data_IF_133243502612
#
_entry.id   IF_133243502612
#
_cell.length_a   1.000
_cell.length_b   1.000
_cell.length_c   1.000
_cell.angle_alpha   90.00
_cell.angle_beta   90.00
_cell.angle_gamma   90.00
#
_symmetry.space_group_name_H-M   'P 1'
#
loop_
_entity.id
_entity.type
_entity.pdbx_description
1 polymer ?
#
# COMPACT_ATOMS: atom_id res chain seq x y z
N UNK A 1 9.76 23.12 -0.85
CA UNK A 1 10.46 24.68 -0.40
C UNK A 1 10.32 25.65 -1.82
N UNK A 2 10.76 25.21 -2.90
CA UNK A 2 10.72 25.93 -4.10
C UNK A 2 9.12 26.68 -4.21
N UNK A 3 8.47 25.84 -4.28
CA UNK A 3 7.00 26.42 -4.40
C UNK A 3 6.26 27.29 -3.27
N UNK A 4 6.78 27.93 -1.86
CA UNK A 4 6.20 28.12 -0.97
C UNK A 4 7.38 29.72 -0.63
N UNK A 5 8.39 29.83 -1.50
CA UNK A 5 8.39 31.33 -1.70
C UNK A 5 7.70 31.70 -3.00
N UNK A 6 6.71 31.77 -3.55
CA UNK A 6 5.99 32.62 -4.10
C UNK A 6 4.82 33.02 -4.10
N UNK A 7 4.39 32.18 -2.24
CA UNK A 7 2.89 32.47 -2.19
C UNK A 7 2.74 33.59 -0.55
N UNK A 8 3.93 33.68 0.01
CA UNK A 8 4.40 34.54 1.20
C UNK A 8 5.53 35.22 1.39
N UNK A 9 5.27 36.55 1.23
CA UNK A 9 6.72 37.35 1.58
C UNK A 9 7.08 37.20 2.75
N UNK A 10 8.20 36.02 3.32
CA UNK A 10 9.15 36.79 4.06
C UNK A 10 9.66 37.85 4.30
N UNK A 11 8.76 38.90 4.72
CA UNK A 11 9.89 40.08 5.36
C UNK A 11 11.09 39.75 6.38
N UNK A 12 11.82 39.69 5.92
CA UNK A 12 13.06 39.05 6.96
C UNK A 12 13.46 40.28 7.10
N UNK A 13 13.60 40.87 8.49
CA UNK A 13 14.55 42.13 8.82
C UNK A 13 15.71 42.02 8.49
N UNK A 14 16.63 42.76 7.07
CA UNK A 14 17.92 42.18 6.74
C UNK A 14 18.73 43.13 8.08
N UNK A 15 18.67 42.52 9.44
CA UNK A 15 19.88 43.37 10.79
C UNK A 15 21.48 42.37 10.32
N UNK A 16 21.95 43.46 9.81
CA UNK A 16 23.59 43.52 9.32
C UNK A 16 24.70 42.51 10.08
N UNK A 17 23.77 42.55 11.24
CA UNK A 17 25.25 41.79 12.40
C UNK A 17 24.50 40.87 13.44
N UNK A 18 23.64 39.78 12.84
CA UNK A 18 23.21 38.86 14.00
C UNK A 18 23.95 37.32 14.04
N UNK A 19 24.30 36.93 15.01
CA UNK A 19 24.73 35.43 15.28
C UNK A 19 24.08 34.63 14.39
N UNK A 20 24.42 33.57 13.85
CA UNK A 20 23.78 32.16 13.38
C UNK A 20 22.94 32.01 14.31
N UNK A 21 22.48 31.86 15.47
CA UNK A 21 22.31 31.52 17.13
C UNK A 21 20.78 32.06 16.61
N UNK A 22 20.89 33.83 16.85
CA UNK A 22 20.02 34.33 16.54
C UNK A 22 19.03 34.64 15.22
N UNK A 23 19.63 34.33 14.69
CA UNK A 23 18.57 33.91 12.92
C UNK A 23 17.72 32.39 13.55
N UNK A 24 18.47 31.58 14.13
CA UNK A 24 17.90 30.00 14.28
C UNK A 24 16.55 30.02 15.18
N UNK A 25 17.33 31.05 16.16
CA UNK A 25 15.82 31.86 17.67
C UNK A 25 14.75 32.44 16.46
N UNK A 26 14.94 33.49 15.67
CA UNK A 26 14.17 34.15 15.07
C UNK A 26 13.65 32.95 14.45
N UNK A 27 14.18 31.92 13.09
CA UNK A 27 13.24 31.62 12.85
C UNK A 27 12.42 30.48 13.23
N UNK A 28 12.60 30.01 14.27
CA UNK A 28 11.81 29.10 15.74
C UNK A 28 10.48 29.68 15.81
N UNK A 29 10.98 31.72 16.64
CA UNK A 29 10.06 32.11 17.16
C UNK A 29 9.10 32.80 15.42
N UNK A 30 9.16 32.97 14.56
CA UNK A 30 8.97 33.07 13.70
C UNK A 30 7.49 31.51 12.93
N UNK A 31 8.59 30.30 13.15
CA UNK A 31 7.60 29.19 12.90
C UNK A 31 6.84 28.83 14.17
N UNK A 32 6.59 29.71 15.18
CA UNK A 32 5.98 29.16 16.46
C UNK A 32 5.01 30.63 16.43
N UNK A 33 4.99 31.54 15.73
CA UNK A 33 3.65 32.81 15.25
C UNK A 33 2.74 31.79 14.21
N UNK A 34 1.81 32.63 14.55
CA UNK A 34 0.19 32.36 13.56
C UNK A 34 0.56 31.64 12.26
N UNK A 35 1.36 32.64 11.35
CA UNK A 35 2.07 32.06 10.46
C UNK A 35 2.60 30.73 9.65
N UNK A 36 4.13 30.77 11.02
CA UNK A 36 4.48 29.41 10.96
C UNK A 36 3.83 27.81 11.13
N UNK A 37 2.78 28.43 11.96
CA UNK A 37 1.70 27.08 12.20
C UNK A 37 0.90 26.73 11.29
N UNK A 38 0.45 27.96 10.24
CA UNK A 38 -0.13 27.77 9.12
C UNK A 38 0.46 27.61 8.11
N UNK A 39 2.12 27.41 8.23
CA UNK A 39 2.83 27.24 6.72
C UNK A 39 2.78 25.55 6.75
N UNK A 40 3.02 25.33 8.49
CA UNK A 40 3.25 23.77 9.10
C UNK A 40 1.92 23.04 8.34
N UNK A 41 1.05 23.49 9.02
CA UNK A 41 -0.42 22.62 8.66
C UNK A 41 -0.97 22.46 7.06
N UNK A 42 -0.48 23.87 6.22
CA UNK A 42 -0.65 23.14 4.92
C UNK A 42 0.30 22.54 4.22
N UNK A 43 1.75 22.22 4.67
CA UNK A 43 3.04 21.10 4.16
C UNK A 43 2.57 19.88 4.73
N UNK A 44 1.83 19.91 6.06
CA UNK A 44 1.38 18.21 6.19
C UNK A 44 0.28 18.20 5.10
N UNK A 45 -0.70 19.03 5.19
CA UNK A 45 -2.23 18.58 4.50
C UNK A 45 -1.63 18.02 2.64
N UNK A 46 -0.37 19.23 2.55
CA UNK A 46 -0.20 18.62 0.87
C UNK A 46 0.58 17.26 0.60
N UNK A 47 1.41 17.08 2.27
CA UNK A 47 2.39 15.29 2.23
C UNK A 47 0.83 14.63 2.53
N UNK A 48 0.38 14.60 2.69
CA UNK A 48 -1.02 13.80 3.25
C UNK A 48 -1.87 13.61 2.07
N UNK A 49 -2.38 14.98 1.41
CA UNK A 49 -2.58 14.36 -0.19
C UNK A 49 -2.02 13.12 -1.46
N UNK A 50 -0.84 13.80 -1.08
CA UNK A 50 0.41 12.74 -1.84
C UNK A 50 0.01 11.33 -1.34
N UNK A 51 0.24 11.35 -0.14
CA UNK A 51 0.06 10.15 0.58
C UNK A 51 -1.29 9.31 0.13
N UNK A 52 -2.11 10.27 0.45
CA UNK A 52 -3.96 9.71 -0.16
C UNK A 52 -3.57 8.66 -1.68
N UNK A 53 -3.08 9.77 -2.76
CA UNK A 53 -2.98 9.03 -4.15
C UNK A 53 -2.51 8.20 -3.90
N UNK A 54 -0.90 7.82 -3.57
CA UNK A 54 -0.36 6.54 -3.03
C UNK A 54 -1.09 5.35 -2.12
N UNK A 55 -2.07 5.55 -1.62
CA UNK A 55 -2.48 4.81 -0.84
C UNK A 55 -3.82 4.37 -1.60
N UNK A 56 -4.40 5.12 -2.38
CA UNK A 56 -5.64 4.97 -3.34
C UNK A 56 -4.73 3.76 -4.32
N UNK A 57 -3.82 3.64 -5.16
CA UNK A 57 -2.53 3.20 -5.89
C UNK A 57 -2.63 1.98 -4.76
N UNK A 58 -1.54 2.06 -4.13
CA UNK A 58 -0.87 0.63 -4.05
C UNK A 58 -1.63 -0.04 -2.53
N UNK A 59 -2.01 0.78 -1.52
CA UNK A 59 -2.98 0.19 -0.53
C UNK A 59 -4.62 -0.49 -0.76
N UNK A 60 -5.43 0.43 -1.13
CA UNK A 60 -6.92 -0.18 -1.83
C UNK A 60 -6.20 -1.59 -2.45
N UNK A 61 -5.15 -1.70 -3.93
CA UNK A 61 -5.35 -2.74 -4.61
C UNK A 61 -4.24 -3.41 -3.64
N UNK A 62 -3.42 -3.56 -2.58
CA UNK A 62 -3.13 -4.25 -1.93
C UNK A 62 -3.87 -5.19 -0.67
N UNK A 63 -4.76 -4.58 -0.64
CA UNK A 63 -6.01 -5.01 0.63
C UNK A 63 -6.90 -5.70 -0.29
N UNK A 64 -6.85 -5.86 -1.54
CA UNK A 64 -7.95 -6.98 -2.44
C UNK A 64 -6.65 -8.01 -2.58
N UNK A 65 -5.39 -7.69 -3.73
CA UNK A 65 -4.95 -8.66 -4.29
C UNK A 65 -3.49 -9.41 -3.02
N UNK A 66 -3.13 -8.79 -1.93
CA UNK A 66 -2.71 -9.72 -0.83
C UNK A 66 -3.53 -10.72 -0.01
N UNK A 67 -4.78 -10.60 0.20
CA UNK A 67 -5.20 -11.46 0.65
C UNK A 67 -5.97 -12.89 -0.83
N UNK A 68 -5.74 -12.49 -1.84
CA UNK A 68 -6.30 -13.51 -2.70
C UNK A 68 -4.79 -14.21 -3.22
N UNK A 69 -4.15 -13.51 -3.50
CA UNK A 69 -2.64 -13.73 -3.65
C UNK A 69 -2.44 -15.26 -2.57
N UNK A 70 -2.59 -15.09 -1.14
CA UNK A 70 -2.70 -15.81 -0.48
C UNK A 70 -3.63 -17.15 -0.33
N UNK A 71 -4.81 -17.50 -0.96
CA UNK A 71 -5.74 -17.97 -1.02
C UNK A 71 -5.56 -18.73 -2.42
N UNK A 72 -5.02 -17.98 -3.18
CA UNK A 72 -4.88 -18.81 -5.14
C UNK A 72 -3.41 -19.31 -4.56
N UNK A 73 -2.53 -18.99 -4.00
CA UNK A 73 -1.07 -19.87 -3.76
C UNK A 73 -0.35 -19.66 -4.92
N UNK A 74 0.98 -19.86 -4.96
CA UNK A 74 1.34 -20.67 -6.46
C UNK A 74 1.10 -21.70 -7.01
N UNK A 75 0.98 -22.16 -8.12
CA UNK A 75 1.23 -23.18 -8.69
C UNK A 75 1.65 -24.06 -8.17
N UNK A 76 1.96 -25.58 -7.84
CA UNK A 76 2.60 -26.36 -7.21
C UNK A 76 3.79 -25.98 -8.23
N UNK A 77 5.13 -26.37 -7.96
CA UNK A 77 6.49 -26.62 -8.61
C UNK A 77 6.68 -27.97 -9.14
N UNK A 78 5.71 -29.13 -8.52
CA UNK A 78 5.72 -29.89 -9.41
C UNK A 78 4.82 -30.34 -10.76
N UNK A 79 4.22 -29.07 -10.54
CA UNK A 79 3.07 -29.16 -11.76
C UNK A 79 3.45 -28.79 -12.80
N UNK A 80 4.34 -26.86 -12.52
CA UNK A 80 5.19 -26.15 -13.43
C UNK A 80 5.93 -27.51 -14.00
N UNK A 81 6.98 -28.39 -13.06
CA UNK A 81 8.00 -28.71 -13.71
C UNK A 81 6.89 -29.66 -15.26
N UNK A 82 6.04 -30.52 -14.66
CA UNK A 82 5.28 -31.63 -15.84
C UNK A 82 4.96 -30.68 -16.85
N UNK A 83 4.41 -29.57 -17.23
CA UNK A 83 4.14 -28.21 -17.89
C UNK A 83 5.43 -28.01 -18.10
N UNK A 84 6.87 -27.46 -18.30
CA UNK A 84 7.86 -27.50 -18.34
C UNK A 84 8.22 -28.61 -19.56
N UNK A 85 8.49 -29.90 -19.11
CA UNK A 85 8.73 -30.75 -19.05
C UNK A 85 7.89 -30.86 -21.01
N UNK A 86 6.52 -31.02 -20.99
CA UNK A 86 5.69 -31.25 -22.27
C UNK A 86 6.22 -30.09 -22.87
N UNK A 87 6.78 -28.84 -22.81
CA UNK A 87 6.97 -27.37 -23.50
C UNK A 87 8.15 -27.96 -23.94
N UNK A 88 9.44 -28.67 -23.17
CA UNK A 88 10.28 -29.49 -24.00
C UNK A 88 10.13 -30.34 -24.84
N UNK A 89 9.65 -30.78 -24.35
CA UNK A 89 8.79 -31.82 -25.67
C UNK A 89 8.80 -31.82 -26.94
N UNK A 90 7.61 -30.58 -26.80
CA UNK A 90 6.97 -30.15 -27.95
C UNK A 90 7.84 -29.45 -28.80
N UNK A 91 8.89 -28.26 -28.10
CA UNK A 91 10.03 -27.76 -28.86
C UNK A 91 10.87 -28.84 -29.39
N UNK A 92 11.49 -29.71 -28.78
CA UNK A 92 12.14 -30.94 -29.46
C UNK A 92 11.56 -30.93 -30.86
N UNK A 93 10.50 -31.56 -30.07
CA UNK A 93 9.42 -32.55 -31.58
C UNK A 93 9.61 -31.46 -32.65
N UNK A 94 9.14 -30.09 -32.51
CA UNK A 94 9.14 -29.58 -33.90
C UNK A 94 10.92 -28.74 -34.11
N UNK A 95 11.79 -29.12 -33.09
CA UNK A 95 13.33 -28.81 -34.10
C UNK A 95 13.28 -29.88 -35.08
N UNK A 96 12.80 -31.57 -34.19
CA UNK A 96 13.14 -32.55 -35.37
C UNK A 96 12.21 -32.77 -36.59
N UNK A 97 11.04 -32.33 -36.48
CA UNK A 97 10.13 -32.20 -37.83
C UNK A 97 11.29 -31.05 -38.92
N UNK A 98 11.14 -30.08 -38.68
CA UNK A 98 12.39 -29.36 -39.72
C UNK A 98 13.41 -29.85 -40.05
N UNK A 99 14.31 -30.46 -38.88
CA UNK A 99 15.84 -31.12 -39.35
C UNK A 99 15.26 -32.22 -39.91
N UNK A 100 14.19 -33.16 -39.99
CA UNK A 100 13.61 -34.12 -40.70
C UNK A 100 13.08 -33.60 -42.35
N UNK A 101 12.74 -32.85 -42.64
CA UNK A 101 12.90 -32.34 -43.73
C UNK A 101 13.80 -31.82 -44.61
N UNK A 102 14.90 -31.85 -43.94
CA UNK A 102 16.29 -31.76 -44.42
C UNK A 102 17.32 -32.73 -44.68
N UNK A 103 16.42 -34.20 -44.09
CA UNK A 103 17.00 -35.57 -44.22
C UNK A 103 17.59 -35.89 -45.60
N UNK A 104 17.26 -34.95 -46.83
CA UNK A 104 17.58 -35.38 -48.31
C UNK A 104 18.75 -34.43 -48.72
N UNK A 105 19.77 -34.06 -47.64
CA UNK A 105 20.96 -33.61 -47.75
C UNK A 105 20.84 -32.06 -48.25
N UNK A 106 19.35 -31.60 -48.51
CA UNK A 106 19.46 -30.51 -49.17
C UNK A 106 19.51 -28.96 -47.70
N UNK A 107 20.03 -28.45 -48.01
CA UNK A 107 20.82 -26.98 -46.99
C UNK A 107 18.73 -26.89 -46.56
N UNK A 108 19.54 -26.47 -45.07
CA UNK A 108 18.38 -25.51 -44.47
C UNK A 108 17.69 -24.23 -45.08
N UNK A 109 16.61 -24.06 -45.23
CA UNK A 109 16.07 -23.04 -45.83
C UNK A 109 16.82 -21.48 -44.58
N UNK A 110 17.10 -20.43 -45.41
CA UNK A 110 17.60 -19.22 -44.47
C UNK A 110 16.29 -18.99 -43.13
N UNK A 111 15.32 -19.43 -43.86
CA UNK A 111 13.72 -19.26 -42.78
C UNK A 111 13.71 -20.24 -41.85
N UNK A 112 13.94 -21.35 -42.05
CA UNK A 112 13.91 -22.67 -41.43
C UNK A 112 15.45 -22.62 -40.12
N UNK A 113 16.42 -21.90 -40.39
CA UNK A 113 17.66 -21.88 -39.91
C UNK A 113 17.30 -21.05 -38.82
N UNK A 114 16.64 -19.61 -39.08
CA UNK A 114 16.13 -18.86 -38.02
C UNK A 114 15.31 -19.60 -36.68
N UNK A 115 14.01 -20.00 -37.44
CA UNK A 115 13.32 -20.73 -36.83
C UNK A 115 13.86 -21.64 -35.67
N UNK A 116 14.64 -22.33 -36.42
CA UNK A 116 15.36 -23.58 -35.30
C UNK A 116 16.43 -22.83 -34.65
N UNK A 117 17.29 -21.60 -34.63
CA UNK A 117 17.66 -21.04 -33.72
C UNK A 117 16.98 -20.49 -32.87
N UNK A 118 15.71 -19.76 -32.84
CA UNK A 118 14.77 -19.01 -31.90
C UNK A 118 13.91 -20.40 -31.06
N UNK A 119 13.62 -21.66 -31.58
CA UNK A 119 13.67 -22.89 -30.85
C UNK A 119 14.60 -23.79 -30.08
N UNK A 120 16.12 -23.13 -30.78
CA UNK A 120 17.07 -23.79 -29.49
C UNK A 120 17.27 -22.80 -28.75
N UNK A 121 17.21 -21.36 -28.58
CA UNK A 121 17.00 -20.63 -27.39
C UNK A 121 15.95 -20.96 -26.49
N UNK A 122 14.66 -20.80 -26.93
CA UNK A 122 13.52 -21.25 -26.26
C UNK A 122 14.00 -22.37 -25.24
N UNK A 123 14.55 -23.40 -26.08
CA UNK A 123 14.54 -24.85 -25.52
C UNK A 123 15.59 -24.56 -24.12
N UNK A 124 16.68 -23.67 -24.98
CA UNK A 124 17.78 -23.15 -23.43
C UNK A 124 16.93 -22.61 -21.94
N UNK A 125 16.49 -21.72 -22.57
CA UNK A 125 15.44 -20.78 -21.30
C UNK A 125 14.17 -22.15 -20.79
N UNK A 126 13.91 -22.91 -21.40
CA UNK A 126 12.91 -23.93 -20.66
C UNK A 126 14.25 -24.97 -19.77
N UNK A 127 15.06 -25.12 -20.29
CA UNK A 127 15.86 -26.18 -19.50
C UNK A 127 16.62 -25.57 -18.34
N UNK A 128 16.67 -24.05 -18.17
CA UNK A 128 16.94 -23.11 -17.49
C UNK A 128 16.31 -23.24 -16.06
N UNK A 129 14.91 -22.79 -16.38
CA UNK A 129 13.53 -23.25 -15.52
C UNK A 129 13.67 -24.56 -15.45
N UNK A 130 13.71 -25.50 -15.95
CA UNK A 130 13.75 -27.09 -15.42
C UNK A 130 14.50 -27.03 -13.94
N UNK A 131 15.94 -26.80 -14.03
CA UNK A 131 16.77 -27.01 -13.09
C UNK A 131 16.56 -26.11 -12.30
N UNK A 132 15.70 -24.81 -12.07
CA UNK A 132 15.63 -24.13 -10.55
C UNK A 132 13.99 -24.67 -10.10
N UNK A 133 13.30 -25.55 -10.79
CA UNK A 133 12.21 -26.26 -10.16
C UNK A 133 12.77 -27.20 -9.88
N UNK A 134 13.65 -28.15 -9.96
CA UNK A 134 13.79 -29.60 -9.75
C UNK A 134 14.70 -29.33 -8.13
N UNK A 135 15.56 -28.14 -8.22
CA UNK A 135 16.26 -27.74 -6.61
C UNK A 135 15.05 -27.68 -5.82
N UNK A 136 13.93 -26.29 -6.42
CA UNK A 136 12.80 -25.93 -5.43
C UNK A 136 12.42 -27.09 -5.11
N UNK A 137 11.98 -28.03 -6.07
CA UNK A 137 11.11 -29.36 -5.47
C UNK A 137 11.51 -30.52 -4.38
N UNK A 138 13.22 -30.74 -4.58
CA UNK A 138 14.14 -31.29 -3.80
C UNK A 138 14.15 -30.52 -2.67
N UNK A 139 14.04 -29.52 -2.29
CA UNK A 139 14.57 -29.41 -1.23
C UNK A 139 13.27 -28.98 -0.23
N UNK A 140 14.18 -29.43 1.23
CA UNK A 140 13.09 -29.84 2.47
C UNK A 140 12.13 -28.96 2.75
N UNK A 141 12.21 -27.53 2.21
CA UNK A 141 11.21 -26.09 2.47
C UNK A 141 10.49 -26.39 1.71
N UNK A 142 9.92 -27.25 0.49
CA UNK A 142 8.44 -27.52 -0.33
C UNK A 142 8.03 -28.11 0.49
N UNK A 143 8.42 -29.11 1.26
CA UNK A 143 7.84 -30.21 2.07
C UNK A 143 6.63 -29.27 3.00
N UNK A 144 7.67 -28.05 4.15
CA UNK A 144 7.30 -27.38 5.02
C UNK A 144 6.47 -26.64 4.21
N UNK A 145 6.86 -25.64 3.18
CA UNK A 145 5.61 -25.02 2.58
C UNK A 145 3.97 -25.52 2.16
N UNK A 146 4.65 -26.72 1.57
CA UNK A 146 3.06 -27.14 1.36
C UNK A 146 2.06 -27.90 2.83
N UNK A 147 3.05 -28.11 3.77
CA UNK A 147 2.23 -27.98 4.95
C UNK A 147 1.93 -26.54 5.49
N UNK A 148 1.98 -25.92 5.45
CA UNK A 148 1.57 -24.17 6.14
C UNK A 148 0.71 -23.68 4.62
N UNK A 149 0.38 -24.46 4.07
CA UNK A 149 -0.84 -23.97 2.76
C UNK A 149 -1.93 -24.06 3.44
N UNK A 150 -2.66 -24.72 4.47
CA UNK A 150 -3.86 -24.45 4.77
C UNK A 150 -4.10 -23.15 6.11
N UNK A 151 -2.68 -22.83 6.52
CA UNK A 151 -2.08 -21.38 7.52
C UNK A 151 -2.63 -20.37 6.45
N UNK A 152 -2.20 -20.01 5.32
CA UNK A 152 -2.12 -19.23 4.35
C UNK A 152 -3.49 -18.94 4.08
N UNK A 153 -3.92 -20.07 3.89
CA UNK A 153 -5.55 -19.73 3.05
C UNK A 153 -6.38 -19.32 4.53
N UNK A 154 -5.99 -19.59 5.31
CA UNK A 154 -7.28 -19.37 6.67
C UNK A 154 -6.30 -17.48 6.82
N UNK A 155 -5.44 -17.38 6.94
CA UNK A 155 -4.35 -16.06 6.98
C UNK A 155 -5.35 -15.13 5.67
N UNK A 156 -5.22 -15.86 4.16
CA UNK A 156 -5.86 -14.91 3.63
C UNK A 156 -7.48 -14.50 3.62
N UNK A 157 -8.42 -15.79 4.05
CA UNK A 157 -9.40 -15.75 4.32
C UNK A 157 -9.95 -14.34 5.61
N UNK A 158 -9.00 -14.51 6.76
CA UNK A 158 -8.68 -13.15 8.07
C UNK A 158 -8.60 -12.03 7.21
N UNK A 159 -7.43 -11.71 6.75
CA UNK A 159 -7.14 -10.16 5.55
C UNK A 159 -8.55 -10.02 4.99
N UNK A 160 -9.26 -10.81 3.84
CA UNK A 160 -10.28 -10.42 3.63
C UNK A 160 -11.63 -10.14 4.20
N UNK A 161 -11.90 -10.43 5.38
CA UNK A 161 -12.75 -9.73 6.42
C UNK A 161 -12.36 -8.65 7.24
N UNK A 162 -11.23 -8.40 7.59
CA UNK A 162 -10.48 -7.21 7.65
C UNK A 162 -10.80 -6.40 6.90
N UNK A 163 -10.54 -6.39 5.05
CA UNK A 163 -10.71 -5.22 4.30
C UNK A 163 -11.80 -4.85 3.99
N UNK A 164 -12.82 -6.21 4.32
CA UNK A 164 -14.27 -5.87 4.31
C UNK A 164 -14.50 -4.65 5.33
N UNK A 165 -14.48 -5.22 6.81
CA UNK A 165 -14.84 -4.61 7.99
C UNK A 165 -14.02 -2.72 7.72
N UNK A 166 -13.07 -2.88 7.22
CA UNK A 166 -12.27 -1.05 7.34
C UNK A 166 -13.73 -0.71 5.74
N UNK A 167 -13.78 -1.01 5.03
CA UNK A 167 -14.37 -0.86 3.49
C UNK A 167 -15.74 -0.28 4.20
N UNK A 168 -16.68 -1.36 4.99
CA UNK A 168 -17.76 -0.89 5.46
C UNK A 168 -17.74 0.21 6.40
N UNK A 169 -16.78 0.34 7.19
CA UNK A 169 -17.00 1.27 8.24
C UNK A 169 -16.28 2.72 7.52
N UNK A 170 -15.35 2.89 6.53
CA UNK A 170 -15.06 3.70 6.01
C UNK A 170 -16.71 4.40 5.44
N UNK A 171 -17.13 2.97 4.46
CA UNK A 171 -18.12 3.98 3.51
C UNK A 171 -19.71 4.55 4.78
N UNK A 172 -19.46 3.81 6.34
CA UNK A 172 -20.79 4.39 6.93
C UNK A 172 -20.26 5.65 7.29
N UNK A 173 -18.73 5.82 7.55
CA UNK A 173 -18.77 7.00 7.78
C UNK A 173 -18.63 7.96 6.79
N UNK A 174 -18.60 8.14 5.57
CA UNK A 174 -18.70 8.57 4.79
C UNK A 174 -19.91 8.89 3.91
N UNK A 175 -20.77 8.21 4.31
CA UNK A 175 -22.43 8.28 4.33
C UNK A 175 -23.18 9.29 5.33
N UNK A 176 -22.25 8.98 6.56
CA UNK A 176 -22.88 10.42 7.38
C UNK A 176 -22.32 11.41 7.32
N UNK A 177 -21.75 11.06 6.30
CA UNK A 177 -20.93 13.09 6.40
C UNK A 177 -21.61 13.28 5.32
N UNK A 178 -22.10 12.86 3.69
CA UNK A 178 -23.05 12.92 3.35
C UNK A 178 -24.06 13.22 3.50
N UNK A 179 -25.15 12.66 4.43
CA UNK A 179 -26.09 12.78 5.26
C UNK A 179 -26.42 14.32 5.95
N UNK A 180 -25.43 14.38 6.89
CA UNK A 180 -25.32 15.56 8.02
C UNK A 180 -24.69 16.00 8.00
N UNK A 181 -23.95 16.60 6.67
CA UNK A 181 -22.67 17.57 6.58
C UNK A 181 -23.83 18.68 6.07
N UNK A 182 -23.05 20.37 6.34
CA UNK A 182 -23.39 21.50 5.64
C UNK A 182 -22.86 21.47 4.26
N UNK A 183 -22.93 20.65 3.38
CA UNK A 183 -22.51 20.50 2.04
C UNK A 183 -20.93 20.87 1.85
N UNK A 184 -20.81 21.06 0.50
CA UNK A 184 -19.45 21.28 -0.10
C UNK A 184 -18.48 22.53 0.81
N UNK A 185 -19.01 23.84 1.18
CA UNK A 185 -18.45 25.28 1.54
C UNK A 185 -17.91 24.67 3.27
N UNK A 186 -17.97 23.73 3.87
CA UNK A 186 -17.99 23.61 5.21
C UNK A 186 -17.05 22.38 5.26
N UNK A 187 -16.73 21.49 4.38
CA UNK A 187 -15.85 20.26 3.93
C UNK A 187 -15.86 19.23 4.45
N UNK A 188 -17.21 18.88 4.72
CA UNK A 188 -17.87 17.41 5.20
C UNK A 188 -17.55 17.33 6.89
N UNK A 189 -17.34 18.50 7.76
CA UNK A 189 -16.60 18.71 8.65
C UNK A 189 -18.33 18.23 9.80
N UNK A 190 -17.68 17.12 10.70
CA UNK A 190 -18.96 16.62 11.68
C UNK A 190 -18.53 16.27 12.68
N UNK A 191 -18.93 17.31 13.74
CA UNK A 191 -18.82 17.24 15.48
C UNK A 191 -19.14 16.08 15.79
N UNK A 192 -20.55 15.51 15.28
CA UNK A 192 -21.58 14.76 16.34
C UNK A 192 -21.82 13.36 14.87
N UNK A 193 -21.87 12.41 15.05
CA UNK A 193 -21.46 10.97 14.48
C UNK A 193 -22.92 10.43 14.80
N UNK A 194 -24.04 10.23 13.72
CA UNK A 194 -24.97 9.72 14.19
C UNK A 194 -25.38 8.42 14.12
N UNK A 195 -24.84 8.06 12.57
CA UNK A 195 -24.23 6.78 11.97
C UNK A 195 -23.45 5.64 12.58
N UNK A 196 -23.88 4.75 13.49
CA UNK A 196 -22.44 4.02 13.93
C UNK A 196 -21.83 3.10 12.96
N UNK A 197 -21.02 3.75 13.16
CA UNK A 197 -19.40 2.22 12.05
C UNK A 197 -18.79 1.75 12.81
N UNK A 198 -18.76 0.57 12.90
CA UNK A 198 -18.37 -0.99 13.76
C UNK A 198 -17.10 -0.70 14.50
N UNK A 199 -16.09 -0.10 13.74
CA UNK A 199 -15.12 0.39 14.29
C UNK A 199 -15.04 1.47 15.31
N UNK A 200 -15.81 2.32 15.20
CA UNK A 200 -15.99 3.53 15.67
C UNK A 200 -16.45 3.57 17.23
N UNK A 201 -17.17 2.16 17.34
CA UNK A 201 -17.63 1.67 18.48
C UNK A 201 -16.77 0.41 19.46
N UNK A 202 -16.22 -0.18 18.65
CA UNK A 202 -15.11 -1.14 18.93
C UNK A 202 -14.00 -0.54 19.90
N UNK A 203 -13.13 1.19 19.14
CA UNK A 203 -11.88 1.12 19.48
C UNK A 203 -12.09 1.78 20.81
N UNK A 204 -13.25 2.73 21.16
CA UNK A 204 -13.50 3.56 23.00
C UNK A 204 -14.17 2.35 24.22
N UNK A 205 -14.58 1.22 23.44
CA UNK A 205 -14.45 0.39 24.62
C UNK A 205 -12.82 -0.39 24.48
N UNK A 206 -12.38 -0.36 23.84
CA UNK A 206 -11.14 -1.04 24.16
C UNK A 206 -10.32 -0.49 25.22
N UNK A 207 -10.60 0.62 24.75
CA UNK A 207 -9.96 2.02 25.66
C UNK A 207 -10.07 1.77 27.54
N UNK A 208 -11.31 0.95 27.43
CA UNK A 208 -11.57 1.05 28.82
C UNK A 208 -10.23 0.16 29.69
N UNK A 209 -9.84 -0.72 29.00
CA UNK A 209 -8.86 -2.21 29.46
C UNK A 209 -7.48 -1.55 28.32
N UNK A 210 -6.42 -0.77 29.29
CA UNK A 210 -5.17 -0.92 28.67
C UNK A 210 -4.04 -1.50 28.63
N UNK A 211 -3.69 -1.59 28.12
CA UNK A 211 -3.28 -0.53 26.76
C UNK A 211 -3.72 -1.68 25.50
N UNK A 212 -5.05 -2.32 25.60
CA UNK A 212 -5.99 -2.65 24.25
C UNK A 212 -5.59 -2.28 22.84
N UNK A 213 -6.26 -0.56 23.64
CA UNK A 213 -6.23 0.03 22.08
C UNK A 213 -5.36 0.75 21.25
N UNK A 214 -3.81 0.86 22.02
CA UNK A 214 -2.76 0.96 21.33
C UNK A 214 -2.54 -0.39 20.44
N UNK A 215 -2.61 -1.45 21.09
CA UNK A 215 -2.44 -2.83 20.74
C UNK A 215 -3.10 -2.64 19.55
N UNK A 216 -4.24 -2.72 19.09
CA UNK A 216 -5.60 -2.69 17.89
C UNK A 216 -5.15 -1.75 16.95
N UNK A 217 -4.67 0.05 17.21
CA UNK A 217 -4.23 0.53 16.53
C UNK A 217 -2.77 0.74 15.47
N UNK A 218 -2.05 -0.47 16.50
CA UNK A 218 -0.52 -0.47 15.84
C UNK A 218 -0.88 -1.54 14.49
N UNK A 219 -1.97 -2.29 15.25
CA UNK A 219 -2.28 -3.90 14.48
C UNK A 219 -2.99 -3.13 13.05
N UNK A 220 -3.90 -2.42 13.06
CA UNK A 220 -4.31 -1.54 12.18
C UNK A 220 -3.23 -1.16 11.15
N UNK A 221 -2.51 -0.69 11.94
CA UNK A 221 -1.18 0.44 10.94
C UNK A 221 -0.62 -0.37 10.34
N UNK A 222 0.22 -1.68 10.89
CA UNK A 222 1.03 -2.72 10.40
C UNK A 222 -0.16 -3.12 9.12
N UNK A 223 -1.24 -3.18 9.76
CA UNK A 223 -1.87 -4.17 8.34
C UNK A 223 -1.95 -3.12 6.99
N UNK A 224 -2.16 -1.98 7.04
CA UNK A 224 -1.93 -0.82 6.24
C UNK A 224 -0.69 -0.75 5.48
N UNK A 225 0.55 -0.88 6.26
CA UNK A 225 2.11 -0.93 5.55
C UNK A 225 2.04 -2.32 5.09
N UNK A 226 1.35 -3.73 5.43
CA UNK A 226 1.40 -4.72 4.72
C UNK A 226 0.97 -4.84 3.62
N UNK A 227 -0.41 -4.47 3.72
CA UNK A 227 -1.24 -4.50 2.55
C UNK A 227 -0.46 -3.06 1.60
N UNK A 228 0.39 -2.21 1.80
CA UNK A 228 0.98 -0.90 0.41
C UNK A 228 2.29 -2.22 0.22
N UNK A 229 2.88 -2.89 1.11
CA UNK A 229 4.22 -3.51 0.55
C UNK A 229 3.72 -4.36 -0.71
N UNK A 230 2.53 -4.67 -0.10
CA UNK A 230 2.24 -6.52 -0.76
C UNK A 230 1.59 -5.46 -2.81
N UNK A 231 1.12 -4.10 -2.55
CA UNK A 231 0.70 -3.13 -3.52
C UNK A 231 1.73 -3.09 -4.43
N UNK A 232 2.64 -2.65 -4.14
CA UNK A 232 3.93 -2.24 -4.52
C UNK A 232 4.65 -3.01 -5.39
N UNK A 233 4.69 -4.41 -4.51
CA UNK A 233 5.47 -5.36 -4.92
C UNK A 233 4.55 -5.90 -6.04
N UNK A 234 3.21 -6.30 -6.04
CA UNK A 234 2.43 -6.47 -7.43
C UNK A 234 2.21 -6.04 -8.76
N UNK A 235 2.29 -4.68 -8.20
CA UNK A 235 2.05 -3.88 -9.23
C UNK A 235 3.59 -2.86 -9.83
N UNK A 236 4.14 -2.68 -8.94
CA UNK A 236 5.85 -1.74 -9.39
C UNK A 236 5.24 -0.63 -8.91
N UNK A 237 6.88 0.29 -8.81
CA UNK A 237 6.85 1.81 -8.45
C UNK A 237 6.25 2.08 -9.84
N UNK A 238 5.12 2.95 -9.97
CA UNK A 238 4.45 3.99 -10.87
C UNK A 238 4.97 4.97 -11.00
N UNK A 239 5.33 5.97 -12.03
CA UNK A 239 5.68 7.22 -12.17
C UNK A 239 4.88 7.60 -13.07
N UNK A 240 3.87 8.64 -13.45
CA UNK A 240 3.30 8.97 -14.09
C UNK A 240 3.06 8.22 -15.61
N UNK A 241 2.61 7.19 -15.19
CA UNK A 241 2.27 5.85 -16.54
C UNK A 241 3.21 5.34 -16.27
N UNK A 242 4.60 5.55 -15.98
CA UNK A 242 5.16 4.95 -16.62
C UNK A 242 5.49 3.92 -15.24
N UNK A 243 6.21 2.67 -15.80
CA UNK A 243 6.71 1.50 -14.60
C UNK A 243 7.71 1.91 -14.35
N UNK A 244 8.32 2.49 -13.59
CA UNK A 244 10.00 2.53 -13.62
C UNK A 244 10.70 1.95 -13.21
N UNK A 245 10.21 0.86 -11.99
CA UNK A 245 10.64 0.26 -10.69
C UNK A 245 10.01 -1.36 -10.47
N UNK A 246 10.54 -2.89 -10.98
CA UNK A 246 9.68 -3.67 -10.85
C UNK A 246 10.56 -4.11 -9.36
N UNK A 247 9.74 -4.57 -7.95
CA UNK A 247 10.28 -4.79 -6.99
C UNK A 247 10.35 -6.41 -6.92
N UNK A 248 11.65 -6.90 -6.86
CA UNK A 248 11.95 -8.13 -6.79
C UNK A 248 12.51 -8.59 -5.51
N UNK A 249 12.77 -9.89 -5.05
CA UNK A 249 12.95 -10.57 -4.02
C UNK A 249 14.40 -10.38 -4.23
N UNK A 250 15.32 -10.01 -3.20
CA UNK A 250 17.06 -10.06 -3.36
C UNK A 250 17.36 -9.42 -4.64
N UNK A 251 16.62 -8.91 -5.35
CA UNK A 251 17.39 -8.00 -6.86
C UNK A 251 16.96 -6.65 -7.40
N UNK A 252 16.46 -6.17 -5.95
CA UNK A 252 16.23 -4.48 -5.74
C UNK A 252 17.60 -3.77 -5.81
N UNK A 253 17.49 -2.87 -6.37
CA UNK A 253 18.78 -1.53 -6.73
C UNK A 253 17.97 -0.95 -5.52
N UNK A 254 19.13 -0.64 -4.90
CA UNK A 254 19.09 0.22 -3.72
C UNK A 254 18.22 1.52 -3.67
N UNK A 255 18.43 2.35 -4.76
CA UNK A 255 17.32 3.55 -5.08
C UNK A 255 16.32 2.95 -5.30
N UNK A 256 16.00 2.01 -5.39
CA UNK A 256 14.03 1.95 -6.06
C UNK A 256 13.83 1.44 -4.18
N UNK A 257 14.81 0.89 -3.52
CA UNK A 257 14.54 0.53 -1.70
C UNK A 257 13.84 2.35 -0.92
N UNK A 258 14.90 3.48 -1.52
CA UNK A 258 14.73 4.39 -0.80
C UNK A 258 13.57 4.93 -1.34
N UNK A 259 12.95 4.90 -2.53
CA UNK A 259 11.21 5.42 -3.21
C UNK A 259 10.10 4.33 -2.13
N UNK A 260 10.48 2.86 -2.27
CA UNK A 260 9.65 2.38 -1.56
C UNK A 260 9.30 3.52 -0.03
N UNK A 261 10.37 3.15 0.25
CA UNK A 261 10.10 3.73 2.06
C UNK A 261 9.48 5.06 1.52
N UNK A 262 10.11 6.13 0.94
CA UNK A 262 9.27 7.63 0.76
C UNK A 262 7.61 7.33 1.20
N UNK A 263 7.70 6.21 0.05
CA UNK A 263 6.08 5.75 -0.38
C UNK A 263 5.68 5.63 0.84
N UNK A 264 6.20 4.66 1.40
CA UNK A 264 5.21 4.07 2.84
C UNK A 264 5.42 5.32 3.81
N UNK A 265 6.16 6.22 3.97
CA UNK A 265 6.26 7.43 4.79
C UNK A 265 4.91 8.07 4.60
N UNK A 266 5.21 8.40 3.17
CA UNK A 266 3.60 8.87 2.76
C UNK A 266 2.42 8.57 3.11
N UNK A 267 2.58 7.17 2.49
CA UNK A 267 0.82 6.37 3.34
C UNK A 267 0.55 6.05 4.38
N UNK A 268 1.80 6.39 5.64
CA UNK A 268 1.79 6.03 6.78
C UNK A 268 0.83 7.62 7.59
N UNK A 269 1.92 8.31 6.73
CA UNK A 269 1.27 9.85 7.40
C UNK A 269 -0.40 10.01 6.79
N UNK A 270 -0.62 9.28 5.28
CA UNK A 270 -2.23 9.33 5.07
C UNK A 270 -2.53 8.52 6.20
N UNK A 271 -2.89 7.54 6.48
CA UNK A 271 -3.05 6.48 7.32
C UNK A 271 -3.57 6.76 8.51
N UNK A 272 -2.52 8.06 9.08
CA UNK A 272 -2.54 8.80 10.51
C UNK A 272 -3.77 9.13 10.43
N UNK A 273 -4.16 10.19 9.71
CA UNK A 273 -5.38 11.29 8.93
C UNK A 273 -6.79 9.81 8.80
N UNK A 274 -6.60 8.91 7.70
CA UNK A 274 -7.88 7.83 7.50
C UNK A 274 -8.33 7.66 8.77
N UNK A 275 -7.78 7.46 10.11
CA UNK A 275 -8.25 6.66 11.69
C UNK A 275 -9.06 7.76 11.99
N UNK A 276 -8.63 9.00 11.32
CA UNK A 276 -9.96 9.86 11.87
C UNK A 276 -11.18 10.01 11.36
N UNK A 277 -10.91 9.65 10.43
CA UNK A 277 -12.24 8.96 9.09
C UNK A 277 -12.97 7.95 9.54
N UNK A 278 -12.07 6.94 10.38
CA UNK A 278 -12.65 5.57 10.32
C UNK A 278 -13.23 5.56 12.24
N UNK A 279 -12.52 6.30 12.86
CA UNK A 279 -13.08 6.45 14.75
C UNK A 279 -12.81 7.93 15.17
N UNK A 280 -13.48 8.65 14.34
CA UNK A 280 -13.71 10.32 14.84
C UNK A 280 -14.00 10.05 16.40
N UNK A 281 -14.55 9.57 17.33
CA UNK A 281 -15.03 9.09 18.46
C UNK A 281 -13.70 9.12 19.72
N UNK A 282 -12.90 7.88 19.03
CA UNK A 282 -11.52 7.84 20.19
C UNK A 282 -10.53 8.99 19.39
N UNK A 283 -10.38 8.92 18.21
CA UNK A 283 -9.16 10.17 17.76
C UNK A 283 -9.42 12.02 18.26
N UNK A 284 -10.44 11.79 17.81
CA UNK A 284 -10.83 13.46 18.04
C UNK A 284 -10.92 13.77 19.77
N UNK A 285 -11.77 12.57 20.85
CA UNK A 285 -11.77 13.31 21.73
C UNK A 285 -10.65 12.77 22.99
N UNK A 286 -10.45 11.26 22.39
CA UNK A 286 -9.64 10.77 23.42
C UNK A 286 -10.02 9.89 24.92
N UNK A 287 -9.35 9.69 25.93
CA UNK A 287 -9.75 9.57 27.30
C UNK A 287 -9.95 10.63 27.93
N UNK A 288 -10.78 12.04 27.46
CA UNK A 288 -11.31 12.47 28.30
C UNK A 288 -12.38 12.27 29.93
N UNK A 289 -11.91 12.81 31.07
CA UNK A 289 -13.07 12.77 32.03
C UNK A 289 -13.00 13.66 32.39
N UNK A 290 -14.57 14.10 32.79
CA UNK A 290 -14.62 15.46 32.99
C UNK A 290 -15.33 14.95 34.49
N UNK A 291 -14.84 15.88 36.07
CA UNK A 291 -14.99 15.53 37.09
C UNK A 291 -16.57 16.83 36.96
N UNK A 292 -17.38 16.03 36.93
CA UNK A 292 -18.83 17.36 36.89
C UNK A 292 -18.87 17.31 38.16
N UNK A 293 -18.54 18.33 39.16
CA UNK A 293 -18.94 19.08 40.24
C UNK A 293 -20.43 19.71 40.18
N UNK A 294 -21.42 18.46 40.26
CA UNK A 294 -23.17 19.14 40.06
C UNK A 294 -24.07 19.48 41.10
N UNK A 295 -24.29 20.21 41.33
CA UNK A 295 -25.63 21.04 42.50
C UNK A 295 -26.84 20.82 41.56
N UNK A 296 -27.59 20.21 40.66
CA UNK A 296 -28.84 20.42 40.24
C UNK A 296 -29.02 19.56 39.12
N UNK A 297 -30.27 19.35 38.74
CA UNK A 297 -31.00 17.98 38.15
C UNK A 297 -30.11 17.27 36.41
N UNK A 298 -30.25 16.40 36.65
CA UNK A 298 -29.52 15.66 35.89
C UNK A 298 -29.51 15.42 34.44
N UNK A 299 -31.19 16.42 33.61
CA UNK A 299 -31.37 15.65 32.57
C UNK A 299 -30.49 16.81 31.24
N UNK A 300 -30.34 18.04 31.94
CA UNK A 300 -29.83 19.07 30.93
C UNK A 300 -28.17 19.07 31.39
N UNK A 301 -27.34 18.53 31.77
CA UNK A 301 -26.20 18.01 32.41
C UNK A 301 -26.00 17.37 31.39
N UNK A 302 -26.10 16.58 30.99
CA UNK A 302 -25.94 15.41 29.55
C UNK A 302 -25.52 16.34 28.25
N UNK A 303 -26.36 16.83 27.99
CA UNK A 303 -26.28 17.90 26.65
C UNK A 303 -25.36 18.54 26.92
N UNK A 304 -25.06 19.74 28.27
CA UNK A 304 -24.21 20.84 28.34
C UNK A 304 -22.41 19.77 28.01
N UNK A 305 -22.40 18.45 28.74
CA UNK A 305 -21.23 17.89 28.74
C UNK A 305 -20.74 17.54 27.31
N UNK A 306 -21.65 17.16 26.49
CA UNK A 306 -21.19 16.99 24.77
C UNK A 306 -20.78 18.55 24.46
N UNK A 307 -20.89 19.47 24.83
CA UNK A 307 -20.79 20.89 24.33
C UNK A 307 -18.85 21.16 24.45
N UNK A 308 -18.73 20.83 25.89
CA UNK A 308 -17.43 20.65 25.96
C UNK A 308 -16.07 19.87 25.94
N UNK A 309 -16.49 18.97 25.04
CA UNK A 309 -15.33 18.04 24.71
C UNK A 309 -14.17 18.60 23.67
N UNK A 310 -13.34 19.01 23.92
CA UNK A 310 -12.56 19.54 22.84
C UNK A 310 -11.82 18.53 22.06
N UNK A 311 -11.54 18.80 20.73
CA UNK A 311 -10.96 18.37 19.82
C UNK A 311 -9.47 18.26 19.90
N UNK A 312 -8.84 17.08 19.41
CA UNK A 312 -7.22 17.31 19.31
C UNK A 312 -7.00 18.33 18.40
N UNK A 313 -6.00 18.83 18.84
CA UNK A 313 -5.41 19.89 18.38
C UNK A 313 -4.58 19.29 16.70
N UNK A 314 -4.34 18.08 16.71
CA UNK A 314 -3.82 17.45 15.37
C UNK A 314 -5.13 17.26 14.16
N UNK A 315 -6.47 17.47 15.00
CA UNK A 315 -7.63 17.22 13.44
C UNK A 315 -7.77 18.56 13.34
N UNK A 316 -7.70 20.09 14.15
CA UNK A 316 -7.40 21.01 13.70
C UNK A 316 -6.75 21.55 13.01
N UNK A 317 -5.40 20.87 12.88
CA UNK A 317 -4.28 20.93 11.98
C UNK A 317 -4.73 20.53 10.26
N UNK A 318 -5.57 19.56 10.52
CA UNK A 318 -5.99 18.63 8.98
C UNK A 318 -6.96 19.15 8.68
N UNK A 319 -7.78 19.49 9.27
CA UNK A 319 -8.86 20.40 8.64
C UNK A 319 -8.92 21.75 8.52
N UNK A 320 -8.17 22.65 9.14
CA UNK A 320 -7.90 24.29 9.17
C UNK A 320 -8.22 24.73 7.42
N UNK A 321 -7.84 23.84 6.60
CA UNK A 321 -8.00 24.46 5.41
C UNK A 321 -9.17 23.22 4.63
N UNK A 322 -10.36 24.19 4.13
CA UNK A 322 -12.01 23.69 3.79
C UNK A 322 -11.65 22.65 2.69
N UNK A 323 -11.02 23.35 1.44
CA UNK A 323 -10.31 22.19 -0.16
C UNK A 323 -9.47 20.94 0.52
N UNK A 324 -8.29 21.17 1.14
CA UNK A 324 -7.91 19.69 1.57
C UNK A 324 -9.06 18.52 2.57
N UNK A 325 -9.59 18.70 3.27
CA UNK A 325 -10.92 18.37 4.09
C UNK A 325 -11.80 18.12 2.63
N UNK A 326 -12.51 18.95 1.91
CA UNK A 326 -13.05 18.02 0.80
C UNK A 326 -12.27 17.27 -0.08
N UNK A 327 -10.86 17.38 -0.24
CA UNK A 327 -10.09 16.21 -1.08
C UNK A 327 -10.43 15.28 -0.26
N UNK A 328 -9.59 14.74 0.86
CA UNK A 328 -9.51 14.11 1.19
C UNK A 328 -10.92 12.97 1.58
N UNK A 329 -12.44 13.95 1.66
CA UNK A 329 -13.67 13.23 1.11
C UNK A 329 -14.10 12.09 0.22
N UNK A 330 -13.58 12.72 -1.03
CA UNK A 330 -13.79 12.26 -2.52
C UNK A 330 -12.87 11.21 -2.46
N UNK A 331 -11.45 11.36 -1.79
CA UNK A 331 -10.40 10.15 -1.79
C UNK A 331 -10.79 8.93 -1.14
N UNK A 332 -11.52 9.43 -0.11
CA UNK A 332 -12.34 8.09 0.61
C UNK A 332 -13.33 7.00 -0.08
N UNK A 333 -13.77 8.21 -0.60
CA UNK A 333 -14.76 7.49 -1.93
C UNK A 333 -14.13 6.41 -3.24
N UNK A 334 -12.91 7.17 -3.52
CA UNK A 334 -12.40 6.90 -4.53
C UNK A 334 -11.55 5.30 -4.12
N UNK A 335 -10.95 5.92 -2.48
CA UNK A 335 -10.43 4.40 -2.19
C UNK A 335 -11.71 3.11 -2.45
N UNK A 336 -12.39 3.58 -1.52
CA UNK A 336 -13.57 2.48 -1.96
C UNK A 336 -13.63 1.66 -2.93
N UNK A 337 -13.91 2.51 -4.36
CA UNK A 337 -13.98 2.23 -5.65
C UNK A 337 -13.33 1.55 -6.10
N UNK A 338 -11.92 1.21 -5.43
CA UNK A 338 -10.54 1.26 -6.49
C UNK A 338 -10.63 -0.16 -5.85
N UNK A 339 -10.94 0.16 -4.34
CA UNK A 339 -10.84 -1.51 -3.88
C UNK A 339 -11.77 -2.67 -4.51
N UNK A 340 -12.97 -1.81 -4.43
CA UNK A 340 -13.86 -3.45 -4.76
C UNK A 340 -13.40 -3.09 -6.32
N UNK A 341 -12.89 -2.42 -7.53
CA UNK A 341 -12.50 -2.92 -8.68
C UNK A 341 -11.36 -3.92 -8.57
N UNK A 342 -10.29 -3.38 -7.66
CA UNK A 342 -9.00 -4.50 -7.05
C UNK A 342 -9.72 -5.67 -6.82
N UNK A 343 -10.73 -5.94 -6.32
CA UNK A 343 -11.24 -7.06 -5.58
C UNK A 343 -11.68 -7.85 -6.53
N UNK A 344 -12.90 -7.44 -7.65
CA UNK A 344 -13.03 -7.96 -8.76
C UNK A 344 -12.03 -8.42 -9.82
N UNK A 345 -11.30 -7.80 -10.58
CA UNK A 345 -9.78 -8.16 -10.99
C UNK A 345 -9.13 -8.79 -10.29
N UNK A 346 -8.88 -9.18 -8.99
CA UNK A 346 -7.92 -10.07 -8.11
C UNK A 346 -8.44 -11.47 -8.23
N UNK A 347 -10.14 -11.45 -8.03
CA UNK A 347 -10.97 -12.50 -8.09
C UNK A 347 -10.77 -13.46 -9.69
N UNK A 348 -10.95 -12.67 -10.52
CA UNK A 348 -10.92 -13.15 -11.91
C UNK A 348 -9.78 -13.69 -12.16
N UNK A 349 -8.52 -12.61 -12.14
CA UNK A 349 -7.35 -13.26 -12.29
C UNK A 349 -6.58 -14.53 -11.97
N UNK A 350 -5.97 -15.69 -12.98
CA UNK A 350 -5.07 -16.82 -12.82
C UNK A 350 -4.50 -17.03 -11.31
N UNK A 351 -4.01 -18.03 -11.14
CA UNK A 351 -2.89 -18.54 -10.07
C UNK A 351 -1.42 -18.07 -11.03
N UNK A 352 -0.95 -16.84 -10.19
CA UNK A 352 0.86 -16.43 -10.14
C UNK A 352 1.95 -17.89 -10.34
N UNK A 353 2.88 -17.79 -11.25
CA UNK A 353 3.84 -19.20 -11.50
C UNK A 353 4.69 -18.80 -10.10
N UNK A 354 5.22 -20.02 -9.55
CA UNK A 354 6.50 -19.66 -8.84
C UNK A 354 7.56 -19.20 -9.17
N UNK A 355 7.69 -19.49 -10.43
CA UNK A 355 8.85 -18.64 -11.29
C UNK A 355 9.03 -17.31 -11.38
N UNK A 356 7.69 -16.71 -11.08
CA UNK A 356 6.89 -15.37 -11.97
C UNK A 356 8.45 -14.10 -10.72
N UNK A 357 9.18 -13.87 -12.00
CA UNK A 357 10.67 -13.24 -11.00
C UNK A 357 11.58 -13.35 -10.82
N UNK A 358 11.77 -15.04 -11.26
CA UNK A 358 13.84 -15.44 -11.06
C UNK A 358 14.14 -15.94 -12.27
N UNK A 359 13.20 -16.17 -12.95
CA UNK A 359 13.37 -16.50 -14.88
C UNK A 359 12.63 -15.58 -15.89
N UNK A 360 13.02 -14.36 -15.94
CA UNK A 360 12.00 -13.38 -17.06
C UNK A 360 13.03 -13.59 -17.92
N UNK A 361 12.42 -13.11 -19.17
CA UNK A 361 13.02 -12.99 -20.36
C UNK A 361 14.20 -11.78 -20.60
N UNK A 362 13.76 -10.64 -20.03
CA UNK A 362 14.75 -9.95 -19.50
C UNK A 362 15.70 -9.44 -19.22
N UNK A 363 16.35 -10.75 -18.32
CA UNK A 363 17.26 -11.00 -17.76
C UNK A 363 19.25 -12.01 -18.53
N UNK A 364 18.37 -11.05 -19.77
CA UNK A 364 19.48 -11.46 -20.53
C UNK A 364 20.71 -10.55 -20.83
N UNK A 365 20.36 -9.31 -19.75
CA UNK A 365 21.50 -8.62 -19.59
C UNK A 365 22.56 -8.59 -18.13
N UNK A 366 21.88 -9.21 -17.04
CA UNK A 366 22.62 -9.42 -16.02
C UNK A 366 23.89 -10.72 -16.19
N UNK A 367 25.20 -10.53 -16.30
CA UNK A 367 25.99 -11.28 -17.00
C UNK A 367 25.96 -12.03 -15.71
N UNK A 368 26.26 -13.98 -16.22
CA UNK A 368 26.50 -15.34 -15.34
C UNK A 368 27.97 -15.52 -14.36
N UNK A 369 28.61 -13.96 -14.01
CA UNK A 369 29.08 -14.45 -12.77
C UNK A 369 28.56 -14.25 -11.50
N UNK A 370 27.22 -13.64 -11.01
CA UNK A 370 26.96 -13.41 -9.83
C UNK A 370 26.10 -15.04 -9.64
N UNK A 371 26.14 -16.05 -10.00
CA UNK A 371 25.52 -17.30 -10.04
C UNK A 371 26.43 -18.40 -8.95
N UNK A 372 27.42 -17.98 -9.35
CA UNK A 372 28.80 -18.81 -8.94
C UNK A 372 29.14 -18.25 -7.47
N UNK A 373 28.78 -17.26 -6.91
CA UNK A 373 28.76 -16.73 -5.37
C UNK A 373 27.88 -17.52 -4.55
N UNK A 374 26.79 -17.88 -4.84
CA UNK A 374 25.70 -18.66 -4.18
C UNK A 374 26.01 -20.13 -3.19
N UNK A 375 26.75 -20.71 -4.38
CA UNK A 375 26.88 -22.31 -4.07
C UNK A 375 28.43 -22.63 -3.37
N UNK A 376 28.63 -22.22 -2.97
CA UNK A 376 30.08 -22.09 -2.30
C UNK A 376 30.17 -22.34 -1.07
#
# INVERSE_FOLDING_TARGET
LFSYSAFVPLDIPNKKNSTEWEKVKLLFEAFGSSHGLTALSFSISSLTVIGMLAAITYTAYGMSALPLNLIKGTTSAAYERLENTEDIEEVEQRILRIKSKCRDGRPLSSRDRRTVQQLEERLRTLRRRERHLESIEKSWWAKFCEAIRPLKIVWGVFFIIVALLFTVSLFLSNLDKALHSAGFDSGFIILGTNLTNPLNMLLPVLQTVFPLDYILITTIVMYFIFTSMAGIRNMGIWFFWIRLYKIRRGKTRPQALLFLCMILLLIVLHTSYMIYSLAPQYVMYGSQKYLVQVRCNMVLLFAFLLDQCIVTRTYLFLHKFWFFSAVYYFGNWAFIAVFLIGLVVSCCKGKKSVIEGEVDEDDSDLSDDELSVYYR
#
